data_IF_790542288398
#
_entry.id   IF_790542288398
#
_cell.length_a   1.000
_cell.length_b   1.000
_cell.length_c   1.000
_cell.angle_alpha   90.00
_cell.angle_beta   90.00
_cell.angle_gamma   90.00
#
_symmetry.space_group_name_H-M   'P 1'
#
loop_
_entity.id
_entity.type
_entity.pdbx_description
1 polymer ?
#
# COMPACT_ATOMS: atom_id res chain seq x y z
N UNK A 1 39.34 51.71 27.06
CA UNK A 1 39.19 50.43 27.46
C UNK A 1 37.53 49.72 26.99
N UNK A 2 36.70 50.24 27.03
CA UNK A 2 35.28 50.30 27.09
C UNK A 2 35.03 50.28 25.62
N UNK A 3 35.64 50.96 24.57
CA UNK A 3 35.62 51.04 22.76
C UNK A 3 35.76 50.06 22.68
N UNK A 4 36.88 49.53 22.80
CA UNK A 4 37.86 48.31 22.28
C UNK A 4 36.74 46.89 22.32
N UNK A 5 35.91 46.79 23.71
CA UNK A 5 35.22 45.80 23.99
C UNK A 5 34.26 45.77 23.14
N UNK A 6 33.24 46.79 22.78
CA UNK A 6 32.23 46.88 22.03
C UNK A 6 32.56 46.82 20.98
N UNK A 7 33.75 47.44 20.46
CA UNK A 7 33.93 46.60 18.73
C UNK A 7 34.09 45.39 18.66
N UNK A 8 34.76 44.81 19.57
CA UNK A 8 35.23 43.07 19.52
C UNK A 8 34.04 42.47 19.47
N UNK A 9 32.62 43.07 20.48
CA UNK A 9 32.00 42.38 20.78
C UNK A 9 31.36 42.18 19.29
N UNK A 10 30.91 43.35 18.65
CA UNK A 10 30.26 43.58 17.17
C UNK A 10 30.69 42.87 16.16
N UNK A 11 32.24 42.23 16.32
CA UNK A 11 32.86 41.83 15.42
C UNK A 11 32.12 39.97 15.53
N UNK A 12 32.43 39.55 16.91
CA UNK A 12 31.82 38.31 17.61
C UNK A 12 30.32 38.11 16.97
N UNK A 13 29.64 38.97 17.05
CA UNK A 13 28.12 38.76 16.96
C UNK A 13 27.79 38.75 15.56
N UNK A 14 28.36 39.32 14.46
CA UNK A 14 28.48 39.54 13.12
C UNK A 14 29.05 38.07 12.28
N UNK A 15 30.14 37.50 12.72
CA UNK A 15 30.97 36.27 12.65
C UNK A 15 30.06 35.20 13.01
N UNK A 16 29.34 34.99 14.54
CA UNK A 16 28.21 34.13 14.84
C UNK A 16 26.97 34.06 13.75
N UNK A 17 26.45 35.50 13.56
CA UNK A 17 25.20 35.75 12.45
C UNK A 17 25.54 35.49 10.87
N UNK A 18 27.07 35.70 10.53
CA UNK A 18 27.26 34.62 8.99
C UNK A 18 27.29 32.93 9.56
N UNK A 19 28.02 33.00 10.28
CA UNK A 19 27.61 31.16 10.37
C UNK A 19 26.54 30.79 10.47
N UNK A 20 25.54 31.04 11.47
CA UNK A 20 24.34 30.96 11.12
C UNK A 20 23.82 31.34 9.61
N UNK A 21 23.59 32.02 9.07
CA UNK A 21 23.16 32.45 7.75
C UNK A 21 23.96 31.42 7.15
N UNK A 22 25.24 31.23 7.28
CA UNK A 22 25.88 29.73 5.80
C UNK A 22 24.93 28.64 6.71
N UNK A 23 24.67 28.00 8.03
CA UNK A 23 24.16 26.59 8.32
C UNK A 23 22.65 26.73 7.79
N UNK A 24 21.92 27.56 7.63
CA UNK A 24 20.57 28.13 7.28
C UNK A 24 20.63 27.69 5.31
N UNK A 25 22.00 28.26 5.12
CA UNK A 25 21.65 28.04 3.41
C UNK A 25 22.23 26.72 2.90
N UNK A 26 22.65 25.82 3.89
CA UNK A 26 23.51 24.59 3.64
C UNK A 26 22.07 23.60 4.23
N UNK A 27 21.61 24.07 5.18
CA UNK A 27 20.01 23.49 5.53
C UNK A 27 18.89 23.35 4.30
N UNK A 28 18.77 24.59 3.56
CA UNK A 28 17.96 24.95 2.78
C UNK A 28 18.53 24.10 1.26
N UNK A 29 19.90 24.17 0.84
CA UNK A 29 20.45 23.66 -0.31
C UNK A 29 20.52 22.19 -0.05
N UNK A 30 20.28 21.31 1.13
CA UNK A 30 20.08 19.85 1.55
C UNK A 30 18.38 19.45 1.08
N UNK A 31 17.51 20.15 1.30
CA UNK A 31 16.15 20.35 1.46
C UNK A 31 15.47 20.36 -0.27
N UNK A 32 16.31 21.45 -0.53
CA UNK A 32 16.05 21.42 -2.06
C UNK A 32 16.83 20.28 -3.19
N UNK A 33 17.62 19.92 -2.44
CA UNK A 33 18.59 18.29 -3.04
C UNK A 33 17.94 17.03 -2.80
N UNK A 34 17.34 16.78 -1.45
CA UNK A 34 16.05 15.87 -1.11
C UNK A 34 15.00 16.11 -2.38
N UNK A 35 14.40 17.20 -1.77
CA UNK A 35 13.18 17.51 -3.49
C UNK A 35 13.37 17.05 -4.05
N UNK A 36 14.82 17.82 -5.00
CA UNK A 36 14.76 17.31 -6.48
C UNK A 36 15.23 15.33 -6.50
N UNK A 37 15.96 14.72 -5.62
CA UNK A 37 15.90 13.36 -5.90
C UNK A 37 14.50 12.56 -5.39
N UNK A 38 13.67 12.83 -4.82
CA UNK A 38 12.20 12.24 -4.71
C UNK A 38 11.49 12.67 -5.85
N UNK A 39 11.36 13.88 -6.45
CA UNK A 39 10.63 14.11 -7.98
C UNK A 39 11.04 13.45 -8.57
N UNK A 40 12.43 13.35 -8.93
CA UNK A 40 12.99 12.36 -10.20
C UNK A 40 12.87 10.58 -9.87
N UNK A 41 12.65 10.22 -8.59
CA UNK A 41 12.34 9.04 -8.24
C UNK A 41 11.32 8.62 -8.47
N UNK A 42 10.05 9.37 -8.31
CA UNK A 42 8.55 9.76 -8.40
C UNK A 42 8.56 9.56 -10.15
N UNK A 43 9.38 10.45 -10.66
CA UNK A 43 9.14 10.51 -11.94
C UNK A 43 9.85 9.02 -12.90
N UNK A 44 10.72 8.32 -12.67
CA UNK A 44 10.96 7.52 -13.16
C UNK A 44 10.37 6.27 -12.61
N UNK A 45 9.62 6.08 -11.25
CA UNK A 45 8.44 5.18 -10.87
C UNK A 45 7.34 4.83 -12.11
N UNK A 46 6.99 6.24 -12.34
CA UNK A 46 5.96 6.32 -12.97
C UNK A 46 6.09 5.67 -14.17
N UNK A 47 7.36 5.93 -14.93
CA UNK A 47 7.66 5.57 -16.23
C UNK A 47 7.67 3.87 -16.30
N UNK A 48 8.74 4.03 -15.01
CA UNK A 48 8.48 2.06 -15.24
C UNK A 48 7.38 1.45 -15.03
N UNK A 49 6.36 1.87 -14.04
CA UNK A 49 4.99 1.55 -13.88
C UNK A 49 4.19 1.03 -15.01
N UNK A 50 4.55 2.66 -16.11
CA UNK A 50 3.46 2.30 -16.98
C UNK A 50 3.91 1.71 -18.05
N UNK A 51 5.09 1.40 -18.21
CA UNK A 51 5.40 0.66 -19.04
C UNK A 51 5.33 -1.38 -18.75
N UNK A 52 5.34 -1.63 -17.44
CA UNK A 52 4.80 -2.83 -16.60
C UNK A 52 3.20 -2.81 -17.20
N UNK A 53 2.35 -1.61 -16.86
CA UNK A 53 0.84 -1.88 -17.25
C UNK A 53 0.67 -1.75 -18.52
N UNK A 54 1.35 -1.48 -19.83
CA UNK A 54 1.63 -1.76 -20.94
C UNK A 54 1.65 -3.32 -21.42
N UNK A 55 2.88 -4.00 -20.95
CA UNK A 55 3.42 -5.19 -21.03
C UNK A 55 1.75 -6.50 -20.34
N UNK A 56 1.58 -5.60 -19.85
CA UNK A 56 0.10 -6.45 -18.92
C UNK A 56 -0.97 -6.65 -19.81
N UNK A 57 -1.17 -5.38 -20.21
CA UNK A 57 -2.56 -4.76 -21.04
C UNK A 57 -2.10 -5.74 -22.44
N UNK A 58 -1.11 -5.67 -23.27
CA UNK A 58 -0.81 -6.22 -24.11
C UNK A 58 -0.85 -7.90 -24.25
N UNK A 59 -0.42 -8.39 -22.94
CA UNK A 59 -0.45 -9.74 -22.71
C UNK A 59 -1.92 -10.37 -22.41
N UNK A 60 -2.87 -9.29 -22.06
CA UNK A 60 -4.28 -10.05 -21.76
C UNK A 60 -5.01 -10.16 -23.21
N UNK A 61 -4.39 -9.01 -23.82
CA UNK A 61 -5.05 -9.16 -25.30
C UNK A 61 -4.89 -9.84 -26.45
N UNK A 62 -3.52 -10.24 -25.98
CA UNK A 62 -2.37 -11.68 -26.69
C UNK A 62 -3.56 -12.83 -25.80
N UNK A 63 -3.46 -12.94 -25.25
CA UNK A 63 -4.49 -14.31 -24.41
C UNK A 63 -5.73 -14.09 -25.11
N UNK A 64 -6.71 -13.27 -24.76
CA UNK A 64 -7.62 -13.36 -25.73
C UNK A 64 -7.50 -14.11 -27.13
N UNK A 65 -6.94 -12.97 -27.82
CA UNK A 65 -6.77 -14.01 -28.80
C UNK A 65 -6.81 -15.66 -29.56
N UNK A 66 -5.62 -16.28 -28.51
CA UNK A 66 -5.73 -17.53 -28.61
C UNK A 66 -6.27 -18.55 -27.94
N UNK A 67 -7.28 -17.72 -26.53
CA UNK A 67 -8.45 -18.69 -25.98
C UNK A 67 -9.69 -17.99 -26.06
N UNK A 68 -10.70 -18.26 -25.97
CA UNK A 68 -12.17 -17.51 -25.55
C UNK A 68 -11.81 -17.80 -24.03
N UNK A 69 -10.95 -16.95 -23.14
CA UNK A 69 -11.06 -16.85 -21.73
C UNK A 69 -12.38 -15.52 -21.10
N UNK A 70 -12.75 -16.46 -20.10
CA UNK A 70 -14.08 -15.73 -19.63
C UNK A 70 -13.71 -14.10 -19.68
N UNK A 71 -14.92 -13.30 -20.71
CA UNK A 71 -15.09 -12.38 -21.15
C UNK A 71 -15.07 -11.33 -20.06
N UNK A 72 -13.58 -10.69 -19.61
CA UNK A 72 -13.37 -9.44 -19.18
C UNK A 72 -14.56 -8.29 -19.39
N UNK A 73 -15.45 -8.76 -18.69
CA UNK A 73 -16.85 -7.91 -18.59
C UNK A 73 -16.06 -6.84 -17.74
N UNK A 74 -16.50 -5.46 -18.53
CA UNK A 74 -16.34 -4.17 -18.21
C UNK A 74 -17.11 -3.90 -16.36
N UNK A 75 -16.06 -3.87 -15.85
CA UNK A 75 -16.44 -3.44 -14.21
C UNK A 75 -17.76 -2.84 -14.27
N UNK A 76 -18.55 -3.49 -14.07
CA UNK A 76 -20.35 -2.96 -13.53
C UNK A 76 -20.11 -1.64 -12.92
N UNK A 77 -21.17 -0.70 -14.05
CA UNK A 77 -21.44 0.78 -13.29
C UNK A 77 -21.83 0.74 -12.58
N UNK A 78 -21.45 1.45 -10.82
CA UNK A 78 -22.61 1.22 -9.67
C UNK A 78 -23.33 2.07 -10.42
N UNK A 79 -24.15 1.27 -9.40
CA UNK A 79 -26.22 2.01 -9.09
C UNK A 79 -25.54 2.49 -7.33
N UNK A 80 -25.94 3.45 -7.44
CA UNK A 80 -25.69 4.38 -6.42
C UNK A 80 -26.53 3.61 -5.57
N UNK A 81 -26.00 3.51 -4.59
CA UNK A 81 -26.53 3.06 -3.17
C UNK A 81 -27.54 4.23 -2.44
N UNK A 82 -28.70 3.50 -2.33
CA UNK A 82 -29.65 4.88 -1.11
C UNK A 82 -28.49 5.54 0.03
N UNK A 83 -29.00 6.45 0.66
CA UNK A 83 -27.38 6.98 1.25
C UNK A 83 -28.02 6.84 2.69
N UNK A 84 -26.84 7.09 3.35
CA UNK A 84 -26.44 6.52 4.77
C UNK A 84 -26.79 7.21 5.91
N UNK A 85 -27.81 6.40 6.80
CA UNK A 85 -28.34 7.00 7.73
C UNK A 85 -26.81 7.27 8.78
N UNK A 86 -26.97 8.78 9.12
CA UNK A 86 -25.67 9.38 9.90
C UNK A 86 -25.58 8.71 11.60
N UNK A 87 -24.58 7.79 12.03
CA UNK A 87 -24.00 7.23 13.22
C UNK A 87 -23.59 8.78 13.80
N UNK A 88 -23.68 8.64 15.38
CA UNK A 88 -23.47 9.86 16.40
C UNK A 88 -21.87 9.50 16.51
N UNK A 89 -20.93 11.29 16.31
CA UNK A 89 -19.91 11.71 16.55
C UNK A 89 -18.80 10.55 17.98
N UNK A 90 -18.30 9.91 17.96
CA UNK A 90 -17.07 9.23 18.66
C UNK A 90 -16.15 10.39 19.30
N UNK A 91 -15.79 11.10 20.64
CA UNK A 91 -15.16 12.14 20.93
C UNK A 91 -13.78 11.71 20.81
N UNK A 92 -12.63 12.41 21.14
CA UNK A 92 -11.25 11.83 20.70
C UNK A 92 -10.44 11.46 22.08
N UNK A 93 -10.01 10.62 22.54
CA UNK A 93 -9.12 9.94 23.50
C UNK A 93 -7.91 10.66 23.58
N UNK A 94 -7.48 10.86 24.95
CA UNK A 94 -6.29 11.90 25.32
C UNK A 94 -5.25 11.50 24.41
N UNK A 95 -3.79 12.29 24.17
CA UNK A 95 -2.50 11.96 23.43
C UNK A 95 -1.68 11.42 24.41
N UNK A 96 -0.96 10.42 24.24
CA UNK A 96 -0.18 9.46 24.59
C UNK A 96 1.65 10.01 24.23
N UNK A 97 2.76 10.46 24.87
CA UNK A 97 3.92 10.89 24.98
C UNK A 97 4.48 10.30 23.79
N UNK A 98 5.78 11.25 23.17
CA UNK A 98 6.28 10.97 21.72
C UNK A 98 7.77 10.28 21.90
N UNK A 99 7.77 9.05 22.77
CA UNK A 99 9.49 8.75 22.88
C UNK A 99 10.11 7.48 22.91
N UNK A 100 8.38 7.09 21.98
CA UNK A 100 9.12 5.12 21.85
C UNK A 100 9.53 4.86 20.59
N UNK A 101 10.92 4.45 20.46
CA UNK A 101 11.67 4.24 18.85
C UNK A 101 10.93 3.08 18.16
N UNK A 102 11.15 3.09 16.74
CA UNK A 102 10.10 1.64 16.54
C UNK A 102 10.69 0.20 16.63
N UNK A 103 10.09 -0.52 17.37
CA UNK A 103 10.62 -1.39 17.13
C UNK A 103 10.35 -2.46 15.93
N UNK A 104 11.27 -3.22 15.49
CA UNK A 104 11.01 -3.93 13.99
C UNK A 104 10.08 -5.10 14.28
N UNK A 105 9.05 -6.11 13.62
CA UNK A 105 8.85 -6.55 13.43
C UNK A 105 9.28 -7.50 14.05
N UNK A 106 9.21 -8.78 14.58
CA UNK A 106 9.45 -9.92 15.12
C UNK A 106 10.15 -10.72 14.32
N UNK A 107 11.66 -10.69 14.38
CA UNK A 107 12.65 -11.82 13.62
C UNK A 107 11.86 -13.24 13.52
N UNK A 108 12.03 -14.07 12.86
CA UNK A 108 11.36 -15.09 13.08
C UNK A 108 12.48 -16.14 14.22
N UNK A 109 11.59 -16.88 15.07
CA UNK A 109 11.80 -18.00 16.29
C UNK A 109 13.21 -18.46 15.55
N UNK A 110 14.18 -18.89 16.67
CA UNK A 110 15.34 -19.93 15.79
C UNK A 110 14.42 -21.03 15.98
N UNK A 111 14.03 -21.72 14.63
CA UNK A 111 13.27 -23.12 14.45
C UNK A 111 12.45 -23.13 13.23
N UNK A 112 12.05 -21.89 12.96
CA UNK A 112 11.00 -21.77 11.95
C UNK A 112 11.55 -21.57 10.81
N UNK A 113 11.46 -22.57 9.96
CA UNK A 113 12.08 -22.70 8.55
C UNK A 113 11.53 -21.71 7.65
N UNK A 114 12.17 -20.61 7.07
CA UNK A 114 11.77 -19.74 6.17
C UNK A 114 11.02 -20.41 5.24
N UNK A 115 9.49 -20.18 5.05
CA UNK A 115 8.41 -20.79 3.97
C UNK A 115 9.66 -20.37 2.56
N UNK A 116 10.11 -21.50 1.63
CA UNK A 116 10.62 -21.28 0.96
C UNK A 116 9.63 -20.93 -0.09
N UNK A 117 10.33 -19.32 -1.16
CA UNK A 117 9.39 -19.00 -1.93
C UNK A 117 7.91 -19.58 -2.71
N UNK A 118 7.07 -20.00 -2.97
CA UNK A 118 6.40 -20.57 -3.45
C UNK A 118 7.31 -21.02 -5.17
N UNK A 119 7.35 -21.68 -5.71
CA UNK A 119 8.00 -21.85 -7.37
C UNK A 119 6.60 -21.59 -7.85
N UNK A 120 6.54 -20.75 -8.55
CA UNK A 120 5.62 -20.45 -9.82
C UNK A 120 5.49 -21.53 -10.90
N UNK A 121 4.61 -22.78 -10.70
CA UNK A 121 4.11 -23.30 -12.21
C UNK A 121 3.72 -23.01 -13.32
N UNK A 122 5.29 -22.55 -14.12
CA UNK A 122 5.02 -21.85 -15.44
C UNK A 122 3.79 -21.87 -16.26
N UNK A 123 3.39 -23.59 -16.11
CA UNK A 123 2.41 -24.46 -17.06
C UNK A 123 0.97 -23.51 -17.17
N UNK A 124 0.50 -23.24 -15.80
CA UNK A 124 -0.64 -22.91 -15.16
C UNK A 124 -0.76 -21.70 -15.13
N UNK A 125 -0.08 -20.46 -15.61
CA UNK A 125 -0.02 -18.82 -15.35
C UNK A 125 -1.00 -18.60 -16.44
N UNK A 126 -1.53 -17.41 -16.57
CA UNK A 126 -2.18 -16.24 -17.40
C UNK A 126 -1.07 -16.00 -18.23
N UNK A 127 -1.46 -15.93 -19.46
CA UNK A 127 -0.68 -15.15 -20.85
C UNK A 127 -0.13 -13.71 -21.03
N UNK A 128 -1.21 -13.51 -19.77
CA UNK A 128 -0.57 -11.78 -19.32
C UNK A 128 0.38 -11.39 -18.74
N UNK A 129 0.74 -12.62 -17.46
CA UNK A 129 1.67 -12.50 -16.41
C UNK A 129 3.13 -13.28 -17.07
N UNK A 130 3.14 -13.79 -18.75
CA UNK A 130 4.66 -14.20 -19.13
C UNK A 130 5.63 -13.33 -19.25
N UNK A 131 5.05 -11.61 -19.66
CA UNK A 131 6.40 -10.74 -19.81
C UNK A 131 6.59 -10.19 -18.82
N UNK A 132 5.86 -10.43 -18.15
CA UNK A 132 5.85 -9.69 -16.58
C UNK A 132 6.97 -10.87 -15.43
N UNK A 133 6.89 -11.73 -15.78
CA UNK A 133 7.54 -13.30 -15.14
C UNK A 133 8.78 -12.90 -15.66
N UNK A 134 8.84 -12.98 -16.97
CA UNK A 134 10.72 -12.59 -17.76
C UNK A 134 11.25 -10.87 -17.22
N UNK A 135 10.35 -9.92 -16.47
CA UNK A 135 11.28 -9.42 -15.89
C UNK A 135 11.33 -9.49 -14.44
N UNK A 136 10.53 -10.05 -13.51
CA UNK A 136 11.18 -10.38 -12.69
C UNK A 136 9.98 -11.41 -12.07
N UNK A 137 10.84 -12.09 -11.81
CA UNK A 137 10.38 -13.77 -11.29
C UNK A 137 9.57 -13.94 -10.00
N UNK A 138 9.76 -12.94 -8.79
CA UNK A 138 8.66 -12.35 -7.87
C UNK A 138 7.79 -11.95 -8.24
N UNK A 139 7.04 -11.65 -8.82
CA UNK A 139 5.78 -10.84 -9.47
C UNK A 139 5.13 -12.20 -9.12
N UNK A 140 3.77 -11.80 -8.69
CA UNK A 140 2.90 -12.55 -7.82
C UNK A 140 1.29 -12.04 -8.25
N UNK A 141 0.82 -11.11 -8.75
CA UNK A 141 0.23 -10.81 -9.23
C UNK A 141 0.04 -9.12 -9.63
N UNK A 142 -1.34 -8.67 -10.20
CA UNK A 142 -1.25 -7.48 -10.69
C UNK A 142 -2.59 -6.80 -9.86
N UNK A 143 -2.51 -5.37 -9.28
CA UNK A 143 -3.88 -4.59 -9.13
C UNK A 143 -4.08 -3.31 -9.96
N UNK A 144 -4.87 -3.37 -9.55
CA UNK A 144 -5.35 -2.16 -10.41
C UNK A 144 -6.32 -1.23 -9.83
N UNK A 145 -6.93 -0.36 -9.31
CA UNK A 145 -8.44 0.71 -9.58
C UNK A 145 -8.45 0.89 -10.65
N UNK A 146 -9.75 2.15 -10.66
CA UNK A 146 -10.57 2.91 -11.90
C UNK A 146 -9.92 3.86 -11.53
N UNK A 147 -9.70 5.44 -12.32
CA UNK A 147 -9.45 6.66 -11.91
C UNK A 147 -8.75 6.90 -10.83
N UNK A 148 -7.32 6.31 -10.45
CA UNK A 148 -6.42 5.74 -9.30
C UNK A 148 -5.11 5.64 -10.33
N UNK A 149 -3.80 6.21 -9.46
CA UNK A 149 -2.68 5.91 -9.90
C UNK A 149 -2.64 4.34 -9.66
N UNK A 150 -3.45 3.48 -8.59
CA UNK A 150 -3.00 2.16 -8.41
C UNK A 150 -3.07 1.34 -9.29
N UNK A 151 -2.22 0.80 -10.22
CA UNK A 151 -2.31 0.35 -11.22
C UNK A 151 -0.34 -0.21 -11.26
N UNK A 152 -0.62 -1.72 -10.78
CA UNK A 152 1.60 -1.79 -10.40
C UNK A 152 1.02 -3.05 -10.02
N UNK A 153 2.39 -4.39 -10.57
CA UNK A 153 2.77 -6.18 -10.47
C UNK A 153 2.93 -5.40 -8.66
N UNK A 154 2.37 -7.03 -8.44
CA UNK A 154 2.81 -7.13 -6.99
C UNK A 154 3.60 -8.14 -6.95
N UNK A 155 4.93 -8.10 -6.02
CA UNK A 155 5.89 -8.65 -6.27
C UNK A 155 5.86 -9.45 -4.79
N UNK A 156 6.67 -10.54 -4.42
CA UNK A 156 7.23 -10.94 -3.46
C UNK A 156 8.33 -11.76 -3.39
N UNK A 157 8.73 -10.56 -1.83
CA UNK A 157 10.22 -11.32 -1.52
C UNK A 157 10.28 -12.36 -0.42
N UNK A 158 10.88 -13.12 0.32
CA UNK A 158 11.82 -13.77 1.40
C UNK A 158 10.99 -13.46 2.19
N UNK A 159 10.70 -11.83 2.45
CA UNK A 159 11.10 -11.37 4.01
C UNK A 159 10.08 -9.54 3.40
N UNK A 160 9.63 -9.19 4.42
CA UNK A 160 8.98 -8.02 4.04
C UNK A 160 9.50 -6.56 3.59
N UNK A 161 11.26 -6.93 4.44
CA UNK A 161 11.69 -6.16 3.89
C UNK A 161 12.70 -5.44 2.56
N UNK A 162 12.72 -6.67 1.90
CA UNK A 162 13.88 -6.98 0.61
C UNK A 162 13.28 -5.69 -0.39
N UNK A 163 11.70 -5.37 -0.98
CA UNK A 163 10.44 -4.81 -1.41
C UNK A 163 10.29 -3.38 -1.09
N UNK A 164 10.46 -3.14 0.59
CA UNK A 164 10.17 -2.08 0.79
C UNK A 164 11.22 -0.84 0.80
N UNK A 165 12.26 -1.06 -0.41
CA UNK A 165 13.03 -0.19 -0.12
C UNK A 165 13.75 -0.48 -1.51
N UNK A 166 13.40 -1.45 -2.42
CA UNK A 166 13.24 -1.39 -3.77
C UNK A 166 12.40 -1.63 -4.84
N UNK A 167 12.51 -1.55 -5.88
CA UNK A 167 11.62 -1.08 -7.35
C UNK A 167 11.68 -2.78 -7.68
N UNK A 168 10.89 -3.46 -9.03
CA UNK A 168 10.69 -4.68 -9.50
C UNK A 168 12.20 -5.13 -9.89
N UNK A 169 12.81 -4.35 -10.10
CA UNK A 169 14.42 -4.67 -10.99
C UNK A 169 15.25 -4.93 -9.77
N UNK A 170 14.96 -4.91 -8.42
CA UNK A 170 15.52 -4.70 -7.11
C UNK A 170 16.99 -3.77 -7.26
N UNK A 171 16.58 -2.80 -8.04
CA UNK A 171 17.27 -1.05 -7.49
C UNK A 171 16.43 -0.73 -5.82
N UNK A 172 17.54 0.08 -4.99
CA UNK A 172 16.58 0.83 -4.23
C UNK A 172 16.70 2.34 -4.72
N UNK A 173 15.15 2.55 -4.66
CA UNK A 173 14.57 3.54 -4.78
C UNK A 173 13.44 3.87 -3.76
N UNK A 174 13.10 5.17 -3.51
CA UNK A 174 12.41 5.79 -2.59
C UNK A 174 10.73 5.06 -2.86
N UNK A 175 10.47 5.02 -3.97
CA UNK A 175 9.22 4.50 -4.08
C UNK A 175 8.65 3.07 -3.94
N UNK A 176 9.84 2.61 -4.14
CA UNK A 176 9.83 0.89 -4.02
C UNK A 176 9.00 0.42 -5.17
N UNK A 177 8.34 -0.77 -4.19
CA UNK A 177 7.49 -1.89 -4.73
C UNK A 177 6.11 -2.23 -3.85
N UNK A 178 4.75 -2.41 -4.58
CA UNK A 178 3.93 -3.13 -4.00
C UNK A 178 3.84 -4.28 -3.72
N UNK A 179 4.18 -4.51 -2.89
CA UNK A 179 4.72 -6.03 -2.64
C UNK A 179 3.44 -6.91 -1.43
N UNK A 180 3.57 -8.45 -1.53
CA UNK A 180 2.87 -9.03 -1.04
C UNK A 180 3.14 -9.78 0.25
N UNK A 181 2.80 -9.60 1.52
CA UNK A 181 3.44 -10.38 2.78
C UNK A 181 3.59 -11.56 2.52
N UNK A 182 5.29 -11.93 2.73
CA UNK A 182 5.91 -13.04 2.23
C UNK A 182 4.99 -14.35 2.72
N UNK A 183 4.14 -14.58 3.73
CA UNK A 183 3.73 -15.63 4.62
C UNK A 183 2.57 -15.88 3.60
N UNK A 184 2.63 -15.06 2.61
CA UNK A 184 0.72 -15.17 1.89
C UNK A 184 1.16 -16.30 0.78
N UNK A 185 -0.10 -17.00 0.34
CA UNK A 185 0.05 -17.89 -0.39
C UNK A 185 -0.48 -17.69 -2.19
N UNK A 186 -0.09 -17.51 -3.01
CA UNK A 186 -1.32 -17.14 -4.30
C UNK A 186 -1.65 -18.37 -4.74
N UNK A 187 -1.40 -19.53 -4.74
CA UNK A 187 -1.69 -20.71 -5.69
C UNK A 187 -3.30 -21.21 -4.75
N UNK A 188 -3.29 -20.84 -3.47
CA UNK A 188 -4.90 -21.50 -2.68
C UNK A 188 -5.02 -20.37 -2.49
N UNK A 189 -4.95 -19.03 -2.12
CA UNK A 189 -5.28 -17.70 -1.55
C UNK A 189 -5.40 -18.24 0.24
N UNK A 190 -4.44 -17.24 0.81
CA UNK A 190 -5.27 -17.46 2.51
C UNK A 190 -6.22 -17.06 3.06
N UNK A 191 -6.85 -17.19 4.01
CA UNK A 191 -8.00 -16.43 4.92
C UNK A 191 -7.89 -14.88 4.27
N UNK A 192 -6.96 -14.63 4.66
CA UNK A 192 -6.45 -12.94 4.54
C UNK A 192 -4.79 -12.78 3.68
N UNK A 193 -5.22 -12.25 2.56
CA UNK A 193 -3.91 -11.76 1.49
C UNK A 193 -3.49 -10.16 2.13
N UNK A 194 -2.58 -10.27 2.23
CA UNK A 194 -1.83 -8.73 2.47
C UNK A 194 -1.01 -7.58 1.12
N UNK A 195 -0.95 -6.81 0.80
CA UNK A 195 -0.96 -6.08 -0.01
C UNK A 195 -0.27 -4.86 1.10
N UNK A 196 1.43 -4.41 0.81
CA UNK A 196 1.70 -3.22 1.28
C UNK A 196 2.19 -2.50 -0.25
N UNK A 197 2.25 -1.20 0.41
CA UNK A 197 2.65 -0.03 -0.53
C UNK A 197 3.09 0.97 0.29
N UNK A 198 4.15 1.55 -0.05
CA UNK A 198 4.52 2.94 0.37
C UNK A 198 2.86 4.49 0.32
N UNK A 199 2.46 4.92 0.92
CA UNK A 199 2.17 6.41 0.69
C UNK A 199 3.12 7.37 -0.10
N UNK A 200 3.02 7.80 -1.16
CA UNK A 200 4.13 9.02 -1.49
C UNK A 200 3.09 9.49 -2.51
N UNK A 201 2.82 11.37 -2.31
CA UNK A 201 2.37 12.42 -2.91
C UNK A 201 1.25 12.04 -4.10
N UNK A 202 1.59 10.81 -4.54
CA UNK A 202 0.93 11.29 -6.02
C UNK A 202 1.15 9.20 -7.34
N UNK A 203 1.98 8.51 -5.99
CA UNK A 203 2.08 7.39 -6.64
C UNK A 203 1.58 6.01 -5.44
N UNK A 204 2.32 4.98 -6.06
CA UNK A 204 2.07 3.83 -4.86
C UNK A 204 0.46 3.65 -4.33
N UNK A 205 0.29 3.44 -3.31
CA UNK A 205 -0.62 3.29 -2.56
C UNK A 205 -1.17 5.02 -1.72
N UNK A 206 -1.06 6.29 -2.54
CA UNK A 206 -0.86 7.28 -1.84
C UNK A 206 -2.92 7.19 -2.13
N UNK A 207 -3.35 7.14 -3.29
CA UNK A 207 -5.01 6.64 -3.44
C UNK A 207 -5.91 6.14 -2.44
N UNK A 208 -5.30 5.25 -1.37
CA UNK A 208 -5.74 4.26 -0.47
C UNK A 208 -6.58 5.22 0.51
N UNK A 209 -5.82 6.68 0.66
CA UNK A 209 -5.94 7.42 1.42
C UNK A 209 -7.97 8.49 0.99
N UNK A 210 -8.10 8.45 0.36
CA UNK A 210 -9.34 8.46 -0.59
C UNK A 210 -10.39 7.50 0.01
N UNK A 211 -9.88 6.50 0.26
CA UNK A 211 -11.24 5.48 1.13
C UNK A 211 -11.75 6.04 2.55
N UNK A 212 -10.87 6.55 3.21
CA UNK A 212 -10.98 7.64 4.44
C UNK A 212 -11.05 8.70 4.39
N UNK A 213 -10.48 9.69 3.71
CA UNK A 213 -10.39 11.27 3.57
C UNK A 213 -12.58 11.28 3.22
N UNK A 214 -12.58 12.35 4.16
CA UNK A 214 -14.21 12.68 4.30
C UNK A 214 -14.61 13.45 2.92
N UNK A 215 -13.74 14.24 1.95
CA UNK A 215 -14.03 15.25 1.25
C UNK A 215 -14.33 13.98 -0.29
N UNK A 216 -13.52 12.76 -0.50
CA UNK A 216 -12.80 12.10 -1.59
C UNK A 216 -13.63 10.92 -1.33
N UNK A 217 -14.12 10.84 -0.05
CA UNK A 217 -14.09 8.92 0.13
C UNK A 217 -15.39 8.30 -0.85
N UNK A 218 -16.65 9.10 -0.46
CA UNK A 218 -17.91 8.86 -1.46
C UNK A 218 -18.05 8.65 -2.46
N UNK A 219 -17.31 9.43 -3.59
CA UNK A 219 -17.07 9.45 -4.87
C UNK A 219 -16.05 8.07 -5.45
N UNK A 220 -15.00 8.34 -4.63
CA UNK A 220 -13.87 7.19 -5.27
C UNK A 220 -14.52 5.54 -4.49
N UNK A 221 -14.94 5.74 -3.38
CA UNK A 221 -15.92 4.31 -3.20
C UNK A 221 -16.96 4.13 -4.41
N UNK A 222 -17.58 4.95 -4.82
CA UNK A 222 -18.25 4.89 -5.87
C UNK A 222 -17.98 4.72 -7.40
N UNK A 223 -16.90 4.37 -7.11
CA UNK A 223 -15.76 4.35 -8.44
C UNK A 223 -15.21 2.96 -8.05
N UNK A 224 -14.51 2.55 -7.00
CA UNK A 224 -13.38 2.15 -6.87
C UNK A 224 -14.31 0.49 -5.73
N UNK A 225 -15.59 0.91 -5.27
CA UNK A 225 -16.17 -0.35 -4.83
C UNK A 225 -15.58 -1.91 -5.20
N UNK A 226 -15.74 -1.66 -6.47
CA UNK A 226 -15.15 -3.17 -6.67
C UNK A 226 -13.89 -2.90 -7.62
N UNK A 227 -12.56 -3.49 -7.75
CA UNK A 227 -11.42 -3.81 -8.01
C UNK A 227 -10.74 -4.68 -8.28
N UNK A 228 -10.08 -4.70 -9.20
CA UNK A 228 -8.95 -5.51 -9.82
C UNK A 228 -7.93 -5.82 -8.70
N UNK A 229 -7.54 -7.57 -8.45
CA UNK A 229 -6.46 -7.55 -8.08
C UNK A 229 -5.90 -9.05 -8.77
N UNK A 230 -5.68 -9.17 -10.02
CA UNK A 230 -4.89 -10.43 -10.62
C UNK A 230 -3.74 -11.45 -9.98
N UNK A 231 -4.04 -12.71 -9.48
CA UNK A 231 -2.71 -13.93 -9.05
C UNK A 231 -2.26 -14.07 -10.53
N UNK A 232 -0.81 -14.85 -10.61
CA UNK A 232 -0.47 -15.23 -11.84
C UNK A 232 -1.45 -16.07 -12.21
N UNK A 233 -2.16 -16.74 -11.67
CA UNK A 233 -3.12 -17.94 -11.93
C UNK A 233 -4.69 -17.41 -12.03
N UNK A 234 -5.40 -16.46 -11.99
CA UNK A 234 -6.21 -15.85 -11.91
C UNK A 234 -6.49 -14.61 -12.11
N UNK A 235 -7.61 -14.12 -13.42
CA UNK A 235 -8.30 -13.19 -13.33
C UNK A 235 -9.48 -12.95 -12.01
N UNK A 236 -9.52 -12.15 -10.75
CA UNK A 236 -10.38 -11.78 -10.01
C UNK A 236 -10.85 -10.25 -9.32
N UNK A 237 -11.60 -10.25 -8.77
CA UNK A 237 -12.70 -8.98 -8.36
C UNK A 237 -12.54 -9.27 -7.14
N UNK A 238 -12.79 -7.92 -6.56
CA UNK A 238 -12.64 -7.72 -4.80
C UNK A 238 -13.56 -6.58 -4.73
N UNK A 239 -14.57 -6.68 -3.86
CA UNK A 239 -15.56 -5.76 -3.29
C UNK A 239 -15.21 -5.06 -1.94
N UNK A 240 -14.72 -3.91 -1.93
CA UNK A 240 -14.02 -3.16 -0.41
C UNK A 240 -15.93 -3.48 0.52
N UNK A 241 -15.34 -3.52 1.46
CA UNK A 241 -16.20 -3.30 2.43
C UNK A 241 -16.00 -3.19 3.70
N UNK A 242 -14.61 -2.42 4.18
CA UNK A 242 -13.93 -1.72 5.14
C UNK A 242 -12.48 -1.03 4.84
N UNK A 243 -13.02 0.10 5.63
CA UNK A 243 -11.69 1.15 5.41
C UNK A 243 -11.19 2.05 7.16
N UNK A 244 -10.21 2.32 6.94
CA UNK A 244 -9.96 3.12 8.04
C UNK A 244 -8.49 3.23 8.20
N UNK A 245 -8.24 4.21 9.67
CA UNK A 245 -7.08 4.61 9.82
C UNK A 245 -6.56 3.88 11.12
N UNK A 246 -5.45 3.41 10.90
CA UNK A 246 -5.36 2.90 12.52
C UNK A 246 -3.96 2.67 12.90
N UNK A 247 -3.09 2.74 14.26
CA UNK A 247 -1.62 2.58 14.57
C UNK A 247 -1.67 1.32 14.27
N UNK A 248 -0.52 1.47 13.77
CA UNK A 248 0.08 -0.02 13.55
C UNK A 248 0.50 -1.00 14.60
N UNK A 249 -0.02 -0.51 15.84
CA UNK A 249 0.20 -1.47 16.94
C UNK A 249 -1.25 -1.68 17.96
N UNK A 250 -2.38 -0.83 17.22
CA UNK A 250 -3.21 -1.17 18.03
C UNK A 250 -4.22 -2.20 17.57
N UNK A 251 -4.31 -2.66 16.56
CA UNK A 251 -4.92 -3.60 15.64
C UNK A 251 -4.09 -4.47 14.44
N UNK A 252 -4.29 -5.78 14.59
CA UNK A 252 -3.11 -7.06 14.26
C UNK A 252 -4.25 -7.04 13.67
N UNK A 253 -3.92 -6.30 12.22
CA UNK A 253 -5.02 -6.67 11.01
C UNK A 253 -3.79 -7.87 9.62
N UNK A 254 -2.53 -7.91 10.55
CA UNK A 254 -2.27 -8.88 9.52
C UNK A 254 -1.50 -10.42 9.72
N UNK A 255 -3.25 -10.74 10.32
CA UNK A 255 -3.47 -12.51 10.52
C UNK A 255 -3.41 -12.86 8.86
N UNK A 256 -2.98 -13.87 8.72
CA UNK A 256 -2.75 -14.40 7.32
C UNK A 256 -4.08 -15.67 7.28
N UNK A 257 -4.17 -16.52 8.28
CA UNK A 257 -4.78 -17.51 8.32
C UNK A 257 -5.07 -17.40 9.92
N UNK A 258 -6.69 -18.27 10.08
CA UNK A 258 -7.55 -18.22 11.06
C UNK A 258 -7.61 -18.98 11.94
N UNK A 259 -7.18 -19.56 12.95
CA UNK A 259 -6.95 -21.23 13.90
C UNK A 259 -8.64 -21.59 13.72
N UNK A 260 -9.76 -20.98 13.74
CA UNK A 260 -11.02 -21.21 13.67
C UNK A 260 -12.47 -19.72 13.15
N UNK A 261 -13.14 -20.52 12.44
CA UNK A 261 -14.20 -19.69 12.13
C UNK A 261 -14.75 -18.40 13.09
N UNK A 262 -14.47 -18.74 14.42
CA UNK A 262 -14.76 -17.56 15.30
C UNK A 262 -13.52 -16.63 15.24
N UNK A 263 -12.29 -16.80 15.00
CA UNK A 263 -11.73 -16.02 14.87
C UNK A 263 -11.47 -15.26 14.25
N UNK A 264 -12.13 -15.56 12.55
CA UNK A 264 -12.03 -15.19 11.23
C UNK A 264 -13.20 -14.18 11.62
N UNK A 265 -14.35 -14.89 12.31
CA UNK A 265 -15.58 -13.92 12.01
C UNK A 265 -15.08 -12.34 13.22
N UNK A 266 -14.44 -12.74 14.43
CA UNK A 266 -14.09 -11.74 15.53
C UNK A 266 -12.81 -10.97 14.52
N UNK A 267 -12.30 -10.93 13.55
CA UNK A 267 -11.06 -10.50 12.79
C UNK A 267 -12.30 -9.60 11.95
N UNK A 268 -13.17 -10.23 10.96
CA UNK A 268 -14.29 -9.46 10.05
C UNK A 268 -14.84 -8.21 10.81
N UNK A 269 -15.52 -8.48 12.43
CA UNK A 269 -16.32 -7.78 12.61
C UNK A 269 -15.40 -6.56 13.16
N UNK A 270 -14.33 -6.62 13.56
CA UNK A 270 -13.27 -5.65 14.33
C UNK A 270 -13.11 -4.81 12.83
N UNK A 271 -12.91 -5.36 11.96
CA UNK A 271 -12.53 -4.41 10.42
C UNK A 271 -13.94 -3.65 10.50
N UNK A 272 -15.02 -4.33 10.34
CA UNK A 272 -16.35 -3.64 10.22
C UNK A 272 -16.36 -2.12 11.39
N UNK A 273 -16.30 -2.67 12.35
CA UNK A 273 -16.26 -1.58 13.36
C UNK A 273 -15.59 -0.22 13.31
N UNK A 274 -14.35 -0.85 12.74
CA UNK A 274 -13.29 0.41 12.47
C UNK A 274 -13.39 1.07 11.15
N UNK A 275 -14.63 0.65 10.29
CA UNK A 275 -14.59 1.39 9.02
C UNK A 275 -14.88 2.96 9.40
N UNK A 276 -14.71 3.67 8.75
CA UNK A 276 -14.71 5.31 8.55
C UNK A 276 -16.03 5.01 7.85
N UNK A 277 -16.73 3.91 7.11
CA UNK A 277 -18.11 4.11 6.04
C UNK A 277 -18.43 3.10 6.55
N UNK A 278 -20.00 2.80 6.63
CA UNK A 278 -20.78 1.96 6.32
C UNK A 278 -21.18 1.69 5.03
N UNK A 279 -20.26 0.31 4.32
CA UNK A 279 -20.45 0.30 2.89
C UNK A 279 -21.51 -0.85 2.87
N UNK A 280 -22.61 -0.84 3.45
CA UNK A 280 -23.75 -1.95 3.71
C UNK A 280 -23.24 -3.26 3.37
N UNK A 281 -21.40 -3.95 3.19
CA UNK A 281 -21.40 -4.80 2.79
C UNK A 281 -20.81 -5.49 3.91
N UNK A 282 -20.82 -6.71 4.08
CA UNK A 282 -20.32 -7.65 5.12
C UNK A 282 -19.18 -8.87 4.43
N UNK A 283 -18.18 -9.43 5.08
CA UNK A 283 -17.98 -10.61 4.67
C UNK A 283 -17.94 -12.40 5.63
N UNK A 284 -17.67 -12.87 5.46
CA UNK A 284 -18.02 -14.16 5.97
C UNK A 284 -16.80 -14.89 6.36
N UNK A 285 -16.41 -16.15 6.78
CA UNK A 285 -15.90 -17.08 7.44
C UNK A 285 -15.22 -17.99 5.71
N UNK A 286 -16.29 -17.50 4.90
CA UNK A 286 -16.00 -18.59 3.78
C UNK A 286 -15.66 -17.56 2.61
N UNK A 287 -15.26 -16.70 2.96
CA UNK A 287 -14.71 -15.13 1.94
C UNK A 287 -13.37 -15.36 1.87
N UNK A 288 -12.66 -14.86 0.73
CA UNK A 288 -10.89 -14.70 1.34
C UNK A 288 -11.41 -13.13 1.44
N UNK A 289 -10.13 -12.79 2.58
CA UNK A 289 -9.85 -11.11 2.36
C UNK A 289 -9.09 -10.71 1.70
N UNK A 290 -9.13 -9.97 0.97
CA UNK A 290 -7.36 -8.62 0.94
C UNK A 290 -7.33 -7.43 1.52
N UNK A 291 -6.55 -7.89 1.94
CA UNK A 291 -5.77 -6.56 3.16
C UNK A 291 -5.06 -5.67 2.28
N UNK A 292 -5.28 -4.33 1.65
CA UNK A 292 -4.70 -3.44 1.65
C UNK A 292 -3.68 -2.80 2.58
N UNK A 293 -2.48 -2.46 2.53
CA UNK A 293 -2.13 -1.64 3.98
C UNK A 293 -0.80 -0.33 3.65
N UNK A 294 -0.97 1.26 3.71
CA UNK A 294 0.15 1.71 3.52
C UNK A 294 0.28 2.64 4.34
N UNK A 295 1.24 3.63 4.69
CA UNK A 295 1.77 4.41 5.60
C UNK A 295 0.78 5.71 5.27
N UNK A 296 0.05 5.85 6.71
CA UNK A 296 -0.77 7.03 6.73
C UNK A 296 0.24 8.52 7.24
N UNK A 297 -0.55 10.07 7.03
CA UNK A 297 0.36 10.88 7.54
C UNK A 297 -0.57 11.53 8.58
N UNK A 298 -1.56 11.19 9.17
CA UNK A 298 -2.65 11.86 9.88
C UNK A 298 -1.75 11.72 11.37
N UNK A 299 -0.82 10.97 11.85
CA UNK A 299 -0.05 10.73 12.95
C UNK A 299 0.88 10.01 12.39
N UNK A 300 1.94 9.98 14.01
CA UNK A 300 2.96 8.95 13.66
C UNK A 300 2.76 7.27 13.38
N UNK A 301 3.25 6.60 12.74
CA UNK A 301 3.25 5.58 12.65
C UNK A 301 1.70 4.73 12.04
N UNK A 302 0.88 5.57 12.07
CA UNK A 302 -0.44 5.55 11.35
C UNK A 302 -0.65 4.75 9.97
N UNK A 303 -1.39 3.67 9.52
CA UNK A 303 -1.80 3.12 8.22
C UNK A 303 -2.94 3.19 7.92
N UNK A 304 -3.53 3.35 6.94
CA UNK A 304 -4.75 3.58 5.89
C UNK A 304 -4.60 2.02 5.53
N UNK A 305 -5.74 1.19 6.08
CA UNK A 305 -6.07 -0.12 5.84
C UNK A 305 -7.44 -0.32 5.22
N UNK A 306 -7.46 -0.77 4.25
CA UNK A 306 -8.45 -1.21 2.98
C UNK A 306 -8.79 -2.78 3.06
N UNK A 307 -10.21 -3.22 3.78
CA UNK A 307 -10.40 -4.52 3.31
C UNK A 307 -11.43 -5.16 2.26
N UNK A 308 -11.09 -5.63 1.72
CA UNK A 308 -12.19 -6.15 0.28
C UNK A 308 -12.38 -7.53 0.10
N UNK A 309 -13.17 -7.91 -0.03
CA UNK A 309 -13.89 -9.60 -0.19
C UNK A 309 -13.68 -10.25 -1.33
N UNK A 310 -13.47 -11.16 -2.09
CA UNK A 310 -13.46 -11.87 -3.21
C UNK A 310 -14.80 -12.20 -3.37
N UNK A 311 -15.56 -11.52 -5.17
CA UNK A 311 -16.54 -11.49 -5.48
C UNK A 311 -16.50 -12.33 -6.48
N UNK A 312 -15.41 -12.65 -7.15
CA UNK A 312 -15.56 -13.45 -8.40
C UNK A 312 -13.88 -13.86 -8.44
N UNK A 313 -13.78 -15.80 -8.32
CA UNK A 313 -12.52 -16.23 -8.87
C UNK A 313 -12.27 -16.39 -9.88
#
# INVERSE_FOLDING_TARGET
>A
MADIKKKKNKKVKRRVLNVFILLCFAAAAVLLYQSVITKLDEKNSTETYSEIEDMYVQGIATANETTPDPVITTMPQPTAPAGPTANPSVEPAPSADPTAKPTPAPAPAPGDTIPQRPIIDREDILGSFQPLLDTNEDIRGYIKMQESTIAYPVVQGIDNEFYLERNIYGDKTISASIFMDYRNNVDVLDDNTIIYGHNLNTTMFNDLDFFVDEETRDDFYAINRVFRFDTVYKYMQWEVFSAYVVDKDDFNYLTTNFTSDAAHMAFINETLDRSYMDYGITATTEDRILTLSTCNHWFNDSRTVVHARLITP
#
